data_IF_993325302098
#
_entry.id   IF_993325302098
#
_cell.length_a   1.000
_cell.length_b   1.000
_cell.length_c   1.000
_cell.angle_alpha   90.00
_cell.angle_beta   90.00
_cell.angle_gamma   90.00
#
_symmetry.space_group_name_H-M   'P 1'
#
loop_
_entity.id
_entity.type
_entity.pdbx_description
1 polymer ?
#
# COMPACT_ATOMS: atom_id res chain seq x y z
N UNK A 1 -9.96 8.24 15.68
CA UNK A 1 -10.33 7.87 14.45
C UNK A 1 -11.41 8.26 13.69
N UNK A 2 -11.28 7.90 12.14
CA UNK A 2 -11.84 8.55 11.29
C UNK A 2 -13.16 7.85 10.92
N UNK A 3 -14.12 8.60 10.70
CA UNK A 3 -15.31 8.33 10.49
C UNK A 3 -15.78 7.80 8.62
N UNK A 4 -16.79 7.14 8.78
CA UNK A 4 -16.55 6.87 6.81
C UNK A 4 -17.33 7.98 6.05
N UNK A 5 -17.16 8.89 6.92
CA UNK A 5 -18.05 10.29 5.95
C UNK A 5 -16.36 10.98 6.09
N UNK A 6 -15.90 10.92 6.57
CA UNK A 6 -14.32 11.92 6.41
C UNK A 6 -13.64 10.63 5.82
N UNK A 7 -13.76 9.67 4.93
CA UNK A 7 -12.84 8.76 4.27
C UNK A 7 -13.69 9.43 2.50
N UNK A 8 -14.65 9.80 2.32
CA UNK A 8 -15.14 10.07 1.05
C UNK A 8 -14.16 11.22 0.28
N UNK A 9 -13.25 12.26 0.81
CA UNK A 9 -12.18 12.74 -0.11
C UNK A 9 -11.20 11.90 -0.16
N UNK A 10 -10.78 10.98 0.52
CA UNK A 10 -9.72 10.02 0.28
C UNK A 10 -10.06 9.02 -0.90
N UNK A 11 -10.94 8.31 -0.73
CA UNK A 11 -11.54 8.01 -1.89
C UNK A 11 -11.48 8.34 -3.31
N UNK A 12 -12.32 9.12 -3.20
CA UNK A 12 -11.60 9.99 -4.10
C UNK A 12 -10.57 10.67 -4.59
N UNK A 13 -9.79 10.44 -4.28
CA UNK A 13 -8.22 10.82 -4.17
C UNK A 13 -7.62 9.70 -4.84
N UNK A 14 -7.89 8.45 -4.23
CA UNK A 14 -7.38 7.56 -4.55
C UNK A 14 -8.19 6.93 -5.62
N UNK A 15 -9.41 6.85 -5.75
CA UNK A 15 -9.72 6.30 -7.34
C UNK A 15 -8.78 7.35 -8.41
N UNK A 16 -8.73 8.72 -8.46
CA UNK A 16 -8.15 9.73 -9.29
C UNK A 16 -6.66 8.66 -9.39
N UNK A 17 -6.00 8.57 -8.33
CA UNK A 17 -4.65 7.85 -8.45
C UNK A 17 -4.94 6.64 -9.28
N UNK A 18 -5.82 5.81 -8.92
CA UNK A 18 -6.24 4.57 -9.78
C UNK A 18 -6.30 4.78 -11.39
N UNK A 19 -7.22 5.60 -11.86
CA UNK A 19 -7.19 6.13 -12.86
C UNK A 19 -6.27 6.56 -13.77
N UNK A 20 -4.93 6.94 -13.19
CA UNK A 20 -4.03 7.65 -13.43
C UNK A 20 -2.77 7.55 -13.98
N UNK A 21 -2.74 6.21 -12.96
CA UNK A 21 -1.45 5.77 -12.65
C UNK A 21 -1.81 4.51 -12.70
N UNK A 22 -2.98 3.35 -12.70
CA UNK A 22 -3.49 1.92 -12.53
C UNK A 22 -3.04 1.52 -11.09
N UNK A 23 -3.71 0.55 -11.04
CA UNK A 23 -3.46 -0.04 -9.80
C UNK A 23 -2.50 -0.71 -9.48
N UNK A 24 -2.05 -1.18 -9.97
CA UNK A 24 -0.71 -1.97 -9.95
C UNK A 24 0.43 -1.25 -9.33
N UNK A 25 0.72 0.01 -9.69
CA UNK A 25 1.60 1.12 -9.89
C UNK A 25 1.34 1.72 -8.53
N UNK A 26 -0.45 1.52 -8.16
CA UNK A 26 -0.39 2.09 -7.12
C UNK A 26 0.00 1.45 -5.68
N UNK A 27 -0.21 -0.04 -5.55
CA UNK A 27 0.03 -1.20 -5.35
C UNK A 27 1.62 -0.98 -4.55
N UNK A 28 2.32 -0.92 -5.52
CA UNK A 28 3.71 -0.79 -5.73
C UNK A 28 4.28 0.05 -4.69
N UNK A 29 3.80 1.44 -4.51
CA UNK A 29 3.81 2.03 -3.93
C UNK A 29 3.36 2.01 -2.44
N UNK A 30 2.51 1.55 -2.29
CA UNK A 30 2.17 1.36 -0.94
C UNK A 30 2.92 -0.14 -0.04
N UNK A 31 3.51 -0.65 -1.14
CA UNK A 31 4.92 -1.80 -0.86
C UNK A 31 5.93 -0.89 -0.26
N UNK A 32 6.23 -0.13 -1.02
CA UNK A 32 7.46 0.59 -0.62
C UNK A 32 7.11 1.73 0.57
N UNK A 33 5.98 2.37 0.61
CA UNK A 33 5.58 2.95 1.98
C UNK A 33 5.43 2.25 3.03
N UNK A 34 4.95 0.83 3.02
CA UNK A 34 5.19 -0.39 4.28
C UNK A 34 6.28 -0.40 4.45
N UNK A 35 7.69 -0.26 3.55
CA UNK A 35 8.82 -0.95 3.73
C UNK A 35 9.49 0.01 4.76
N UNK A 36 9.67 1.62 4.05
CA UNK A 36 9.90 2.47 4.72
C UNK A 36 9.33 3.03 6.32
N UNK A 37 8.00 2.43 6.14
CA UNK A 37 7.83 2.51 7.78
C UNK A 37 8.08 1.39 8.52
N UNK A 38 8.43 0.51 7.81
CA UNK A 38 9.33 -0.68 8.91
C UNK A 38 10.51 -0.05 8.84
N UNK A 39 11.44 -0.16 8.45
CA UNK A 39 12.70 0.72 8.61
C UNK A 39 12.57 1.82 9.32
N UNK A 40 11.96 2.93 9.21
CA UNK A 40 11.92 4.05 10.61
C UNK A 40 11.05 3.87 11.82
N UNK A 41 10.49 2.76 11.79
CA UNK A 41 10.70 2.11 13.12
C UNK A 41 11.68 1.52 13.60
N UNK A 42 12.17 0.64 13.23
CA UNK A 42 13.25 -0.55 13.59
C UNK A 42 14.26 0.66 13.69
N UNK A 43 14.57 1.42 13.17
CA UNK A 43 15.86 2.49 13.15
C UNK A 43 15.29 3.53 14.30
N UNK A 44 14.18 3.96 14.53
CA UNK A 44 14.31 5.34 15.64
C UNK A 44 13.43 4.63 16.57
N UNK A 45 12.55 3.91 16.65
CA UNK A 45 12.11 3.15 17.91
C UNK A 45 12.84 2.01 18.39
N UNK A 46 13.32 1.46 17.72
CA UNK A 46 13.26 -0.24 17.80
C UNK A 46 12.35 -1.08 18.56
N UNK A 47 10.84 -0.60 17.70
CA UNK A 47 10.41 -1.68 17.87
C UNK A 47 9.84 -2.48 16.62
N UNK A 48 10.82 -4.03 17.16
CA UNK A 48 11.06 -4.89 15.91
C UNK A 48 9.33 -5.35 15.84
N UNK A 49 8.32 -5.55 16.61
CA UNK A 49 7.64 -5.86 16.90
C UNK A 49 6.76 -5.49 15.99
N UNK A 50 6.37 -3.65 15.85
CA UNK A 50 5.74 -2.97 14.91
C UNK A 50 6.12 -3.19 13.64
N UNK A 51 7.78 -3.06 13.25
CA UNK A 51 8.41 -3.02 12.20
C UNK A 51 7.89 -4.46 11.50
N UNK A 52 7.98 -5.60 12.72
CA UNK A 52 7.52 -6.98 11.43
C UNK A 52 6.25 -7.00 10.85
N UNK A 53 5.56 -6.38 11.59
CA UNK A 53 4.15 -6.15 11.60
C UNK A 53 3.94 -5.22 9.94
N UNK A 54 4.24 -4.13 9.96
CA UNK A 54 4.71 -3.40 8.56
C UNK A 54 5.13 -4.23 7.34
N UNK A 55 6.00 -4.96 7.81
CA UNK A 55 6.79 -5.95 6.63
C UNK A 55 6.21 -7.04 6.39
N UNK A 56 5.05 -7.50 7.22
CA UNK A 56 4.20 -8.38 7.05
C UNK A 56 2.77 -7.84 6.01
N UNK A 57 2.63 -6.68 6.59
CA UNK A 57 1.54 -6.05 5.78
C UNK A 57 2.62 -5.63 3.98
N UNK A 58 3.58 -5.30 4.07
CA UNK A 58 4.42 -5.47 2.53
C UNK A 58 4.20 -6.68 1.85
N UNK A 59 4.57 -7.62 2.68
CA UNK A 59 4.70 -8.91 1.96
C UNK A 59 3.56 -9.59 1.04
N UNK A 60 2.27 -9.40 2.34
CA UNK A 60 0.76 -9.68 1.71
C UNK A 60 0.59 -8.68 0.70
N UNK A 61 1.25 -6.95 0.11
CA UNK A 61 0.90 -6.47 -0.89
C UNK A 61 1.35 -6.89 -1.91
N UNK A 62 2.86 -7.72 -1.74
CA UNK A 62 3.34 -8.26 -2.96
C UNK A 62 3.44 -9.67 -2.71
N UNK A 63 1.89 -10.33 -2.80
CA UNK A 63 2.16 -11.73 -2.53
C UNK A 63 1.51 -12.04 -4.19
N UNK A 64 2.24 -13.85 -4.49
CA UNK A 64 2.14 -13.90 -5.59
C UNK A 64 0.44 -13.92 -6.48
N UNK A 65 -0.49 -14.48 -5.13
CA UNK A 65 -1.83 -14.28 -5.60
C UNK A 65 -2.38 -12.91 -5.90
N UNK A 66 -1.87 -12.17 -5.30
CA UNK A 66 -2.15 -10.52 -5.64
C UNK A 66 -1.82 -9.63 -7.24
N UNK A 67 -0.17 -10.64 -7.05
CA UNK A 67 0.42 -10.19 -8.45
C UNK A 67 0.00 -10.66 -9.64
N UNK A 68 -0.50 -12.14 -9.68
CA UNK A 68 -1.48 -12.42 -10.52
C UNK A 68 -2.46 -12.18 -10.96
N UNK A 69 -3.42 -11.44 -10.27
CA UNK A 69 -4.33 -10.89 -10.58
C UNK A 69 -4.46 -9.43 -11.17
N UNK A 70 -3.61 -8.84 -10.46
CA UNK A 70 -2.93 -7.37 -10.87
C UNK A 70 -2.52 -7.01 -12.84
N UNK A 71 -1.41 -8.44 -12.91
CA UNK A 71 -1.26 -8.75 -14.46
C UNK A 71 -2.19 -8.57 -15.05
N UNK A 72 -3.60 -9.61 -14.68
CA UNK A 72 -4.54 -9.47 -15.32
C UNK A 72 -5.60 -8.10 -16.14
N UNK A 73 -4.34 -7.47 -15.55
CA UNK A 73 -5.69 -6.00 -15.39
C UNK A 73 -5.14 -5.50 -16.52
N UNK A 74 -5.67 -4.76 -17.49
CA UNK A 74 -5.24 -3.89 -18.92
C UNK A 74 -4.68 -2.52 -17.58
N UNK A 75 -3.64 -2.36 -18.59
CA UNK A 75 -2.89 -0.95 -18.29
C UNK A 75 -3.43 0.27 -18.51
N UNK A 76 -3.40 1.10 -17.03
CA UNK A 76 -3.88 2.20 -17.37
C UNK A 76 -2.77 3.32 -17.97
N UNK A 77 -3.66 4.28 -19.05
CA UNK A 77 -2.61 5.29 -19.57
C UNK A 77 -3.35 6.40 -19.10
#
# INVERSE_FOLDING_TARGET
MQTIQDNSEMLEALESLVDKHGIAVLMLGLVHIADEKAEHIQSNWQDMVMADTWRKVSNALISKRLSNALNRLPIQE
#
